data_IF_314148106200
#
_entry.id   IF_314148106200
#
_cell.length_a   1.000
_cell.length_b   1.000
_cell.length_c   1.000
_cell.angle_alpha   90.00
_cell.angle_beta   90.00
_cell.angle_gamma   90.00
#
_symmetry.space_group_name_H-M   'P 1'
#
loop_
_entity.id
_entity.type
_entity.pdbx_description
1 polymer ?
#
# COMPACT_ATOMS: atom_id res chain seq x y z
N UNK A 1 8.39 -15.01 16.57
CA UNK A 1 7.60 -15.20 14.90
C UNK A 1 8.52 -15.49 13.63
N UNK A 2 7.97 -16.01 12.47
CA UNK A 2 9.05 -16.04 11.29
C UNK A 2 7.95 -15.89 9.92
N UNK A 3 8.57 -15.25 9.37
CA UNK A 3 8.60 -14.86 8.09
C UNK A 3 9.16 -15.72 6.85
N UNK A 4 7.98 -15.87 5.80
CA UNK A 4 7.93 -16.73 4.42
C UNK A 4 8.59 -15.84 3.50
N UNK A 5 8.59 -14.69 3.31
CA UNK A 5 9.09 -13.59 2.67
C UNK A 5 9.18 -12.31 3.28
N UNK A 6 9.85 -11.50 2.87
CA UNK A 6 10.27 -9.81 3.11
C UNK A 6 10.32 -9.60 1.68
N UNK A 7 9.82 -8.45 1.34
CA UNK A 7 9.46 -7.11 0.32
C UNK A 7 9.91 -6.46 0.99
N UNK A 8 10.76 -5.26 0.51
CA UNK A 8 11.52 -4.18 0.27
C UNK A 8 10.94 -3.38 -0.47
N UNK A 9 10.41 -2.08 -0.66
CA UNK A 9 9.61 -1.44 -2.35
C UNK A 9 10.13 0.13 -1.56
N UNK A 10 10.12 0.71 -2.68
CA UNK A 10 10.86 2.18 -3.08
C UNK A 10 9.67 2.65 -3.64
N UNK A 11 8.89 3.47 -3.11
CA UNK A 11 7.63 4.12 -3.91
C UNK A 11 7.75 5.70 -3.58
N UNK A 12 7.78 6.33 -5.47
CA UNK A 12 8.28 7.49 -5.77
C UNK A 12 6.92 8.17 -6.35
N UNK A 13 6.70 9.18 -6.39
CA UNK A 13 6.02 9.94 -7.05
C UNK A 13 5.82 9.83 -9.02
N UNK A 14 6.57 9.74 -9.18
CA UNK A 14 6.83 9.53 -11.02
C UNK A 14 6.19 8.16 -11.65
N UNK A 15 6.12 6.75 -10.38
CA UNK A 15 5.39 5.77 -10.75
C UNK A 15 4.10 5.69 -10.40
N UNK A 16 3.12 6.65 -9.98
CA UNK A 16 1.95 7.24 -9.59
C UNK A 16 0.93 6.93 -11.59
N UNK A 17 0.35 6.47 -10.90
CA UNK A 17 -0.89 6.37 -12.38
C UNK A 17 -2.51 6.54 -12.38
N UNK A 18 -3.61 6.46 -13.07
CA UNK A 18 -4.51 6.24 -13.09
C UNK A 18 -4.96 5.33 -14.07
N UNK A 19 -5.23 4.26 -14.44
CA UNK A 19 -5.61 3.52 -14.88
C UNK A 19 -4.01 2.88 -15.63
N UNK A 20 -3.93 2.92 -17.12
CA UNK A 20 -2.47 3.02 -17.08
C UNK A 20 -1.77 4.55 -17.79
N UNK A 21 -2.59 5.81 -17.25
CA UNK A 21 -1.99 6.90 -17.81
C UNK A 21 -0.96 7.49 -16.43
N UNK A 22 0.01 7.53 -16.44
CA UNK A 22 0.85 8.47 -15.74
C UNK A 22 0.23 9.78 -14.72
N UNK A 23 0.18 9.78 -13.60
CA UNK A 23 -0.49 10.93 -13.04
C UNK A 23 0.88 11.97 -12.40
N UNK A 24 1.66 11.53 -11.87
CA UNK A 24 2.58 11.91 -10.96
C UNK A 24 2.15 11.66 -9.56
N UNK A 25 2.64 11.74 -8.54
CA UNK A 25 2.23 11.48 -7.19
C UNK A 25 2.80 13.32 -6.62
N UNK A 26 2.96 13.26 -5.29
CA UNK A 26 3.02 14.50 -4.58
C UNK A 26 4.73 14.86 -4.83
N UNK A 27 4.81 16.25 -5.78
CA UNK A 27 6.60 16.27 -5.83
C UNK A 27 7.66 16.26 -4.52
N UNK A 28 8.45 15.20 -4.68
CA UNK A 28 9.08 15.41 -3.49
C UNK A 28 8.88 14.05 -2.67
N UNK A 29 7.65 13.94 -2.50
CA UNK A 29 7.12 12.70 -1.44
C UNK A 29 7.97 11.38 -1.78
N UNK A 30 8.41 10.18 -0.72
CA UNK A 30 9.08 9.20 -1.05
C UNK A 30 8.25 8.39 0.06
N UNK A 31 8.26 7.18 -0.23
CA UNK A 31 7.59 5.81 0.66
C UNK A 31 8.78 4.81 0.63
N UNK A 32 8.97 4.42 1.44
CA UNK A 32 9.43 3.15 2.05
C UNK A 32 8.51 1.98 2.65
N UNK A 33 8.46 0.96 1.90
CA UNK A 33 7.27 0.00 2.36
C UNK A 33 8.09 -1.20 2.89
N UNK A 34 8.40 -1.55 3.65
CA UNK A 34 9.01 -3.29 4.27
C UNK A 34 7.71 -3.91 4.78
N UNK A 35 7.91 -4.81 4.43
CA UNK A 35 6.82 -6.01 4.46
C UNK A 35 7.64 -7.16 4.80
N UNK A 36 6.77 -7.94 6.16
CA UNK A 36 7.64 -9.41 6.32
C UNK A 36 5.79 -10.28 6.18
N UNK A 37 5.87 -11.09 5.16
CA UNK A 37 4.84 -12.37 5.07
C UNK A 37 5.15 -13.40 5.73
N UNK A 38 3.91 -14.13 6.60
CA UNK A 38 3.79 -15.15 6.72
C UNK A 38 2.97 -15.90 6.18
N UNK A 39 2.43 -16.61 4.82
CA UNK A 39 1.77 -17.33 4.04
C UNK A 39 0.79 -18.52 4.89
N UNK A 40 2.17 -19.23 5.93
CA UNK A 40 1.24 -20.51 6.67
C UNK A 40 -0.21 -19.82 7.64
N UNK A 41 -0.04 -18.29 8.22
CA UNK A 41 -0.98 -17.91 9.18
C UNK A 41 -1.61 -16.54 8.32
N UNK A 42 -1.86 -16.49 6.65
CA UNK A 42 -1.81 -15.34 6.14
C UNK A 42 -1.93 -14.46 7.09
N UNK A 43 -0.52 -13.78 7.14
CA UNK A 43 0.07 -12.63 7.88
C UNK A 43 0.73 -11.91 7.21
N UNK A 44 0.68 -10.57 7.28
CA UNK A 44 1.38 -9.11 6.48
C UNK A 44 1.76 -8.47 7.57
N UNK A 45 3.29 -8.03 8.43
CA UNK A 45 3.76 -7.31 9.08
C UNK A 45 4.49 -6.33 8.08
N UNK A 46 4.42 -4.96 8.53
CA UNK A 46 4.64 -3.98 7.86
C UNK A 46 5.43 -3.22 8.58
N UNK A 47 6.50 -2.07 7.49
CA UNK A 47 6.93 -1.02 8.55
C UNK A 47 6.86 0.38 7.47
N UNK A 48 6.07 1.03 7.38
CA UNK A 48 5.58 1.94 6.36
C UNK A 48 6.13 3.56 6.81
N UNK A 49 7.35 3.97 6.48
CA UNK A 49 7.90 5.14 6.45
C UNK A 49 7.33 6.03 4.77
N UNK A 50 6.60 7.25 5.01
CA UNK A 50 6.42 8.41 3.95
C UNK A 50 7.00 9.08 4.95
N UNK A 51 8.17 9.93 3.63
CA UNK A 51 8.86 11.74 3.98
C UNK A 51 7.91 12.60 2.88
N UNK A 52 7.54 13.49 3.54
CA UNK A 52 7.24 14.55 2.62
C UNK A 52 5.66 14.09 1.92
N UNK A 53 4.92 13.52 3.07
CA UNK A 53 3.39 13.60 2.38
C UNK A 53 2.92 14.83 3.04
N UNK A 54 1.75 15.11 2.06
CA UNK A 54 1.19 16.50 2.29
C UNK A 54 0.14 15.97 1.93
N UNK A 55 -0.88 17.29 2.43
CA UNK A 55 -2.68 16.90 2.38
C UNK A 55 -2.81 15.74 3.65
N UNK A 56 -3.83 15.28 3.61
CA UNK A 56 -4.68 14.15 4.27
C UNK A 56 -4.88 13.34 3.57
N UNK A 57 -5.09 11.86 4.59
CA UNK A 57 -5.03 10.79 3.99
C UNK A 57 -6.39 10.44 3.33
N UNK A 58 -6.98 10.45 2.33
CA UNK A 58 -7.72 10.24 1.52
C UNK A 58 -7.78 9.14 0.38
N UNK A 59 -9.31 8.24 0.52
CA UNK A 59 -9.09 7.08 -0.08
C UNK A 59 -10.63 6.77 -0.15
N UNK A 60 -11.34 5.78 -1.07
CA UNK A 60 -12.53 5.26 -1.41
C UNK A 60 -12.60 4.44 -0.19
N UNK A 61 -11.48 3.59 -0.08
CA UNK A 61 -11.11 2.72 1.13
C UNK A 61 -11.39 2.82 2.40
N UNK A 62 -11.22 1.64 3.04
CA UNK A 62 -11.20 2.26 4.43
C UNK A 62 -10.07 2.77 5.49
N UNK A 63 -8.69 3.01 4.34
CA UNK A 63 -7.72 3.65 4.86
C UNK A 63 -7.28 4.15 3.60
N UNK A 64 -5.78 5.24 3.36
CA UNK A 64 -5.56 5.78 2.06
C UNK A 64 -4.00 4.73 2.00
N UNK A 65 -3.98 3.86 2.04
CA UNK A 65 -2.34 2.93 2.36
C UNK A 65 -2.76 2.01 1.84
N UNK A 66 -2.24 0.76 0.46
CA UNK A 66 -2.49 -0.10 -0.16
C UNK A 66 -1.61 -0.81 -0.02
N UNK A 67 -1.80 -2.23 -0.29
CA UNK A 67 -1.28 -3.14 -1.42
C UNK A 67 -2.42 -3.39 -2.43
N UNK A 68 -2.12 -3.01 -3.83
CA UNK A 68 -3.13 -3.43 -4.74
C UNK A 68 -2.23 -4.76 -5.66
N UNK A 69 -3.36 -5.39 -6.27
CA UNK A 69 -2.93 -6.45 -7.48
C UNK A 69 -3.07 -6.09 -8.60
N UNK A 70 -1.75 -5.18 -8.69
CA UNK A 70 -1.58 -4.66 -10.38
C UNK A 70 -0.10 -4.98 -10.85
N UNK A 71 -0.41 -5.10 -12.26
CA UNK A 71 0.41 -5.01 -13.10
C UNK A 71 1.60 -3.68 -13.02
N UNK A 72 2.89 -3.88 -13.43
CA UNK A 72 3.89 -2.42 -13.49
C UNK A 72 2.90 -1.61 -14.09
N UNK A 73 3.00 -0.16 -13.93
CA UNK A 73 2.33 0.90 -14.73
C UNK A 73 0.75 0.96 -14.65
N UNK A 74 0.06 0.14 -14.42
CA UNK A 74 -1.52 -0.11 -14.34
C UNK A 74 -2.17 -0.06 -12.78
N UNK A 75 -3.37 0.18 -13.12
CA UNK A 75 -4.17 0.43 -11.80
C UNK A 75 -4.62 -1.29 -11.14
N UNK A 76 -5.27 -1.26 -10.59
CA UNK A 76 -5.98 -2.61 -10.36
C UNK A 76 -6.33 -2.81 -8.11
N UNK A 77 -7.23 -3.73 -8.15
CA UNK A 77 -8.08 -3.41 -7.20
C UNK A 77 -7.00 -3.41 -5.92
N UNK A 78 -7.35 -2.63 -4.56
CA UNK A 78 -7.07 -3.11 -3.41
C UNK A 78 -7.00 -4.60 -2.66
N UNK A 79 -6.10 -4.78 -2.47
CA UNK A 79 -6.35 -6.05 -1.58
C UNK A 79 -6.08 -5.95 -0.30
N UNK A 80 -5.58 -5.10 0.61
CA UNK A 80 -4.68 -4.92 1.53
C UNK A 80 -4.96 -3.49 2.42
N UNK A 81 -5.71 -3.20 3.22
CA UNK A 81 -5.53 -1.55 3.58
C UNK A 81 -4.94 -1.46 4.97
N UNK A 82 -3.88 -0.92 5.22
CA UNK A 82 -3.00 -1.33 6.22
C UNK A 82 -3.29 0.80 7.07
N UNK A 83 -3.45 0.32 7.98
CA UNK A 83 -3.54 2.03 9.28
C UNK A 83 -2.66 2.89 8.77
N UNK A 84 -3.05 4.28 8.11
CA UNK A 84 -2.39 5.08 7.54
C UNK A 84 -0.96 5.76 8.68
N UNK A 85 0.00 5.54 7.91
CA UNK A 85 0.69 6.45 8.80
C UNK A 85 0.62 7.82 9.26
N UNK A 86 1.24 7.79 11.01
CA UNK A 86 1.45 9.22 11.64
C UNK A 86 2.36 9.79 11.86
N UNK A 87 2.20 10.96 12.06
CA UNK A 87 3.77 11.76 11.96
C UNK A 87 4.38 11.33 13.12
N UNK A 88 5.93 11.56 13.02
CA UNK A 88 6.66 11.10 14.38
C UNK A 88 7.23 11.83 14.67
N UNK A 89 7.45 12.24 16.33
CA UNK A 89 7.70 12.99 17.16
C UNK A 89 8.59 13.98 17.01
N UNK A 90 8.74 14.98 16.95
CA UNK A 90 10.19 15.12 16.42
C UNK A 90 10.53 15.54 14.74
N UNK A 91 9.95 14.69 14.00
CA UNK A 91 9.85 14.93 12.64
C UNK A 91 9.12 14.79 12.16
N UNK A 92 8.03 16.07 11.46
CA UNK A 92 6.73 16.25 11.06
C UNK A 92 6.66 15.64 9.72
N UNK A 93 7.78 16.15 9.00
CA UNK A 93 7.99 15.68 7.42
C UNK A 93 7.85 14.17 7.47
N UNK A 94 7.80 13.12 8.36
CA UNK A 94 8.01 11.94 8.30
C UNK A 94 6.85 11.57 9.25
N UNK A 95 6.12 10.34 8.21
CA UNK A 95 5.32 9.47 8.80
C UNK A 95 5.39 8.35 9.12
N UNK A 96 5.21 7.36 10.13
CA UNK A 96 5.41 6.02 10.24
C UNK A 96 3.75 4.93 10.38
N UNK A 97 4.05 4.09 9.62
CA UNK A 97 3.35 2.94 10.45
C UNK A 97 3.69 1.69 11.11
N UNK A 98 3.68 1.03 11.89
CA UNK A 98 3.93 -0.41 12.08
C UNK A 98 3.42 -1.31 12.72
N UNK A 99 2.79 -2.51 11.96
CA UNK A 99 2.15 -3.40 12.60
C UNK A 99 2.01 -4.22 11.98
N UNK A 100 1.09 -6.04 12.11
CA UNK A 100 0.64 -6.92 11.22
C UNK A 100 -0.41 -6.96 11.42
N UNK A 101 -0.94 -7.59 10.01
CA UNK A 101 -2.45 -7.48 9.93
C UNK A 101 -2.02 -9.45 9.52
N UNK A 102 -4.28 -9.89 10.01
CA UNK A 102 -3.73 -11.33 9.90
C UNK A 102 -4.69 -11.37 8.92
N UNK A 103 -5.45 -12.09 7.97
CA UNK A 103 -6.51 -12.32 7.28
C UNK A 103 -7.41 -12.95 7.88
N UNK A 104 -8.60 -12.66 7.62
CA UNK A 104 -9.48 -12.04 6.26
C UNK A 104 -9.42 -10.71 6.13
N UNK A 105 -8.69 -10.50 5.27
CA UNK A 105 -8.60 -8.78 5.06
C UNK A 105 -9.78 -8.25 4.53
N UNK A 106 -10.11 -6.60 4.49
CA UNK A 106 -10.87 -5.83 3.56
C UNK A 106 -10.27 -4.69 3.68
N UNK A 107 -10.95 -4.30 2.44
CA UNK A 107 -10.50 -2.80 1.84
C UNK A 107 -11.67 -1.61 1.97
N UNK A 108 -13.10 -2.37 2.27
CA UNK A 108 -14.10 -1.45 2.49
C UNK A 108 -14.89 -0.99 0.33
N UNK A 109 -13.67 -1.74 -0.39
CA UNK A 109 -14.31 -1.51 -1.72
C UNK A 109 -14.99 -2.36 -2.23
N UNK A 110 -16.16 -2.00 -2.59
CA UNK A 110 -16.80 -3.33 -3.52
C UNK A 110 -16.91 -3.34 -4.92
N UNK A 111 -16.27 -4.28 -5.39
CA UNK A 111 -16.18 -4.82 -6.80
C UNK A 111 -16.91 -6.36 -7.04
N UNK A 112 -17.74 -6.10 -8.30
CA UNK A 112 -18.65 -7.37 -8.36
C UNK A 112 -19.12 -7.70 -7.25
N UNK A 113 -19.86 -7.17 -6.33
CA UNK A 113 -20.77 -7.59 -4.74
C UNK A 113 -19.86 -7.60 -4.44
N UNK A 114 -18.69 -7.91 -3.98
CA UNK A 114 -17.86 -7.93 -2.54
C UNK A 114 -16.52 -7.39 -2.52
N UNK A 115 -15.85 -7.40 -1.05
CA UNK A 115 -15.04 -6.80 -1.01
C UNK A 115 -13.50 -6.83 -1.53
N UNK A 116 -13.06 -6.07 -2.09
CA UNK A 116 -12.02 -6.34 -2.80
C UNK A 116 -10.62 -7.40 -2.04
N UNK A 117 -10.66 -7.36 -0.76
CA UNK A 117 -9.84 -7.72 -0.44
C UNK A 117 -10.81 -9.33 0.62
N UNK A 118 -11.55 -9.68 -0.06
CA UNK A 118 -12.28 -10.93 0.37
C UNK A 118 -11.77 -12.01 -0.41
N UNK A 119 -11.57 -13.07 0.59
CA UNK A 119 -10.75 -14.07 -0.02
C UNK A 119 -9.14 -14.02 -0.27
N UNK A 120 -9.01 -12.85 -0.40
CA UNK A 120 -7.24 -12.92 -0.22
C UNK A 120 -6.41 -13.35 0.89
N UNK A 121 -5.23 -13.79 0.26
CA UNK A 121 -4.50 -14.65 0.64
C UNK A 121 -2.77 -13.84 0.52
N UNK A 122 -2.20 -13.88 1.53
CA UNK A 122 -0.84 -13.14 1.07
C UNK A 122 0.03 -14.10 0.32
N UNK A 123 -0.15 -15.59 0.19
CA UNK A 123 0.98 -16.39 -0.46
C UNK A 123 0.19 -15.96 -2.02
N UNK A 124 -0.35 -15.20 -2.25
CA UNK A 124 -0.42 -14.71 -3.76
C UNK A 124 0.61 -13.73 -3.84
N UNK A 125 1.03 -12.85 -3.30
CA UNK A 125 2.50 -12.03 -3.39
C UNK A 125 3.46 -12.78 -3.22
N UNK A 126 3.45 -13.75 -2.42
CA UNK A 126 4.80 -14.61 -2.75
C UNK A 126 4.71 -15.42 -3.71
N UNK A 127 3.84 -16.01 -4.54
CA UNK A 127 3.79 -16.29 -5.52
C UNK A 127 4.17 -15.42 -7.30
N UNK A 128 3.71 -14.03 -6.75
CA UNK A 128 4.06 -13.11 -7.97
C UNK A 128 4.22 -12.18 -7.66
N UNK A 129 5.71 -11.50 -6.47
CA UNK A 129 5.52 -10.33 -5.92
C UNK A 129 5.51 -9.31 -6.76
N UNK A 130 5.92 -9.57 -8.37
CA UNK A 130 5.33 -8.48 -9.36
C UNK A 130 3.93 -8.08 -10.22
N UNK A 131 3.14 -8.95 -9.49
CA UNK A 131 1.79 -8.58 -9.43
C UNK A 131 1.13 -7.41 -8.55
N UNK A 132 1.81 -7.22 -7.59
CA UNK A 132 1.52 -6.26 -6.59
C UNK A 132 2.39 -4.81 -6.74
N UNK A 133 1.67 -3.83 -6.01
CA UNK A 133 1.96 -2.78 -5.82
C UNK A 133 1.45 -1.73 -4.58
N UNK A 134 2.76 -1.07 -3.97
CA UNK A 134 2.03 0.03 -2.59
C UNK A 134 1.88 1.14 -3.16
N UNK A 135 1.10 1.62 -2.13
CA UNK A 135 1.07 2.93 -2.60
C UNK A 135 0.48 4.09 -1.52
N UNK A 136 0.64 4.99 -1.22
CA UNK A 136 -0.72 5.67 -0.44
C UNK A 136 -1.09 7.11 -0.85
N UNK A 137 -2.66 7.14 -0.79
CA UNK A 137 -3.50 8.25 -1.24
C UNK A 137 -3.35 9.89 -0.27
N UNK A 138 -3.53 10.52 -0.87
CA UNK A 138 -3.39 11.78 -0.14
C UNK A 138 -5.04 12.85 -1.47
N UNK A 139 -6.01 13.61 -0.28
CA UNK A 139 -6.14 14.68 -0.40
C UNK A 139 -6.19 15.35 -1.69
N UNK A 140 -5.04 16.24 -1.90
CA UNK A 140 -3.90 16.80 -2.88
C UNK A 140 -3.75 15.68 -4.29
N UNK A 141 -3.98 14.27 -4.26
CA UNK A 141 -3.17 13.07 -4.93
C UNK A 141 -3.98 12.12 -4.62
N UNK A 142 -5.15 12.42 -5.51
CA UNK A 142 -6.14 10.45 -5.02
C UNK A 142 -6.04 10.03 -5.60
N UNK A 143 -4.95 9.85 -6.89
CA UNK A 143 -4.49 8.51 -7.49
C UNK A 143 -3.10 7.67 -6.97
N UNK A 144 -2.92 8.42 -5.95
CA UNK A 144 -1.43 8.31 -4.87
C UNK A 144 -0.75 9.63 -4.99
N UNK A 145 -0.26 10.03 -3.69
CA UNK A 145 1.20 10.61 -2.99
C UNK A 145 1.94 10.01 -3.92
N UNK A 146 2.32 8.21 -3.65
CA UNK A 146 3.47 7.99 -3.61
C UNK A 146 2.96 6.20 -4.20
N UNK A 147 3.45 5.81 -5.45
CA UNK A 147 3.53 4.20 -5.15
C UNK A 147 5.13 3.75 -5.74
N UNK A 148 5.20 2.38 -5.25
CA UNK A 148 5.61 1.47 -5.79
C UNK A 148 5.51 -0.31 -5.96
N UNK A 149 6.25 -0.81 -7.22
CA UNK A 149 5.73 -2.08 -7.65
C UNK A 149 6.70 -3.35 -6.37
N UNK A 150 6.24 -3.83 -5.95
CA UNK A 150 7.19 -5.15 -5.31
C UNK A 150 7.47 -6.07 -6.14
#
# INVERSE_FOLDING_TARGET
FTFTSMHAIQATPDQVVNGTTPTGGIAGASGTFDFGINSATNTICYNITLDRFEGEFESPATTATHIHEAARGASGPPRIAFPNPSPIPGNEAVRNSVGCLTGPFTTGIIMEEKDTGEGFHVSAIEANPSAFMADTHSSIALAGAVRGQL
#
